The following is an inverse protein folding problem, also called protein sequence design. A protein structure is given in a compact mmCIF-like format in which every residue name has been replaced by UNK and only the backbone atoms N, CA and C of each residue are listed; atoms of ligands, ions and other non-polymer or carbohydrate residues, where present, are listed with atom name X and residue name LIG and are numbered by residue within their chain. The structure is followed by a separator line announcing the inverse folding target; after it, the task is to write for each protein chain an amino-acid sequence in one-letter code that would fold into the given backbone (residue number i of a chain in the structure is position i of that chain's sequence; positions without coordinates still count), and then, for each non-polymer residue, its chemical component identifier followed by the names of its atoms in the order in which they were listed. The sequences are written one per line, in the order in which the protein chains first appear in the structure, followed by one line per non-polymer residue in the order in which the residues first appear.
data_IF_781489251562
#
_entry.id   IF_781489251562
#
_cell.length_a   1.000
_cell.length_b   1.000
_cell.length_c   1.000
_cell.angle_alpha   90.00
_cell.angle_beta   90.00
_cell.angle_gamma   90.00
#
_symmetry.space_group_name_H-M   'P 1'
#
loop_
_entity.id
_entity.type
_entity.pdbx_description
1 polymer ?
#
# COMPACT_ATOMS: atom_id res chain seq x y z
N UNK A 1 64.76 20.03 0.60
CA UNK A 1 64.27 18.48 1.36
C UNK A 1 62.45 18.51 1.55
N UNK A 2 61.69 18.19 0.41
CA UNK A 2 60.21 17.84 0.58
C UNK A 2 59.69 17.08 1.74
N UNK A 3 59.21 17.29 2.39
CA UNK A 3 58.56 16.40 3.37
C UNK A 3 56.92 16.22 2.71
N UNK A 4 56.54 14.82 2.03
CA UNK A 4 55.59 14.72 1.73
C UNK A 4 54.56 13.95 2.80
N UNK A 5 53.50 14.78 3.51
CA UNK A 5 52.84 14.20 4.29
C UNK A 5 51.38 13.31 3.86
N UNK A 6 51.75 11.88 3.37
CA UNK A 6 50.53 11.15 3.15
C UNK A 6 49.09 11.34 4.46
N UNK A 7 48.18 11.90 3.97
CA UNK A 7 46.96 12.21 4.25
C UNK A 7 46.12 10.61 4.18
N UNK A 8 46.24 9.56 4.72
CA UNK A 8 45.50 8.25 4.61
C UNK A 8 43.67 8.93 5.40
N UNK A 9 43.36 9.09 4.03
CA UNK A 9 41.69 9.75 4.63
C UNK A 9 40.88 8.17 4.15
N UNK A 10 40.43 7.84 5.60
CA UNK A 10 39.86 6.43 5.82
C UNK A 10 38.52 7.04 5.30
N UNK A 11 37.87 6.66 4.03
CA UNK A 11 36.52 6.53 3.88
C UNK A 11 35.75 5.52 4.74
N UNK A 12 35.29 6.31 5.89
CA UNK A 12 33.98 5.59 6.28
C UNK A 12 32.80 5.60 5.93
N UNK A 13 32.95 3.90 5.37
CA UNK A 13 31.81 3.30 4.57
C UNK A 13 30.53 3.45 5.38
N UNK A 14 29.67 4.39 5.53
CA UNK A 14 28.65 4.36 6.38
C UNK A 14 27.37 3.68 5.18
N UNK A 15 27.52 2.66 6.39
CA UNK A 15 26.45 1.58 6.00
C UNK A 15 25.43 2.24 5.57
N UNK A 16 24.58 2.70 4.64
CA UNK A 16 22.97 3.79 3.96
C UNK A 16 22.32 2.57 5.13
N UNK A 17 21.93 2.00 6.58
CA UNK A 17 20.43 1.83 6.84
C UNK A 17 19.39 2.82 6.42
N UNK A 18 18.91 1.60 5.09
CA UNK A 18 17.88 2.26 4.45
C UNK A 18 17.03 1.43 5.31
N UNK A 19 16.66 2.16 6.90
CA UNK A 19 15.91 1.62 7.40
C UNK A 19 14.44 1.07 7.12
N UNK A 20 14.45 -0.46 7.20
CA UNK A 20 12.47 -0.76 6.70
C UNK A 20 11.80 0.02 7.77
N UNK A 21 11.20 1.00 8.18
CA UNK A 21 10.19 1.35 8.72
C UNK A 21 8.87 0.03 8.85
N UNK A 22 8.87 -0.85 9.62
CA UNK A 22 8.01 -1.93 9.83
C UNK A 22 6.59 -1.27 10.44
N UNK A 23 5.41 -1.85 10.17
CA UNK A 23 4.53 -1.43 10.76
C UNK A 23 4.12 -2.24 11.35
N UNK A 24 3.27 -2.46 12.77
CA UNK A 24 2.56 -3.84 13.09
C UNK A 24 0.86 -3.95 12.94
N UNK A 25 0.60 -5.35 12.34
CA UNK A 25 -1.16 -5.42 12.22
C UNK A 25 -1.92 -4.29 13.18
N UNK A 26 -2.11 -4.00 14.55
CA UNK A 26 -2.98 -3.05 15.38
C UNK A 26 -2.68 -1.95 15.09
N UNK A 27 -1.59 -1.51 14.35
CA UNK A 27 -1.14 0.17 14.41
C UNK A 27 -1.66 0.33 12.53
N UNK A 28 -1.59 -0.99 11.67
CA UNK A 28 -2.25 -0.58 10.45
C UNK A 28 -4.04 -0.32 10.86
N UNK A 29 -4.33 -1.23 11.50
CA UNK A 29 -5.92 -1.14 11.90
C UNK A 29 -6.46 0.56 12.47
N UNK A 30 -5.79 0.90 13.18
CA UNK A 30 -5.51 1.96 13.96
C UNK A 30 -5.95 2.89 12.86
N UNK A 31 -4.89 3.37 12.49
CA UNK A 31 -4.47 4.12 10.97
C UNK A 31 -5.89 3.97 10.21
N UNK A 32 -5.74 3.01 9.86
CA UNK A 32 -7.05 2.65 8.93
C UNK A 32 -8.38 3.06 9.42
N UNK A 33 -8.73 3.36 10.19
CA UNK A 33 -10.03 3.61 11.06
C UNK A 33 -10.14 5.01 11.30
N UNK A 34 -9.04 5.69 11.45
CA UNK A 34 -8.89 7.12 12.18
C UNK A 34 -9.46 7.38 9.91
N UNK A 35 -8.45 6.75 9.10
CA UNK A 35 -8.84 7.58 7.69
C UNK A 35 -10.17 7.15 7.19
N UNK A 36 -10.90 6.30 6.94
CA UNK A 36 -12.19 6.10 7.50
C UNK A 36 -13.10 6.98 7.95
N UNK A 37 -12.76 7.43 9.49
CA UNK A 37 -13.92 8.12 10.00
C UNK A 37 -13.43 9.27 9.35
N UNK A 38 -12.40 9.75 8.92
CA UNK A 38 -12.57 11.44 8.40
C UNK A 38 -12.91 11.19 6.82
N UNK A 39 -12.81 10.18 6.34
CA UNK A 39 -13.89 9.86 4.90
C UNK A 39 -14.89 9.81 4.75
N UNK A 40 -15.70 9.37 5.97
CA UNK A 40 -17.06 9.43 6.39
C UNK A 40 -17.66 10.56 6.48
N UNK A 41 -16.55 11.84 7.45
CA UNK A 41 -16.67 12.98 7.79
C UNK A 41 -17.01 13.91 6.50
N UNK A 42 -15.97 13.97 5.63
CA UNK A 42 -15.57 14.83 4.59
C UNK A 42 -15.09 13.91 3.23
N UNK A 43 -15.80 14.00 2.04
CA UNK A 43 -14.83 13.48 1.42
C UNK A 43 -14.12 13.84 -0.10
N UNK A 44 -14.14 15.23 0.68
CA UNK A 44 -12.84 16.18 0.57
C UNK A 44 -11.52 15.49 0.50
N UNK A 45 -11.91 14.79 1.74
CA UNK A 45 -10.19 14.80 2.66
C UNK A 45 -9.70 13.26 1.64
N UNK A 46 -10.51 13.06 0.66
CA UNK A 46 -9.32 12.20 -0.18
C UNK A 46 -8.27 13.24 -0.70
N UNK A 47 -8.06 14.04 -0.68
CA UNK A 47 -6.79 14.81 -0.99
C UNK A 47 -5.50 14.50 -0.18
N UNK A 48 -5.68 14.13 0.99
CA UNK A 48 -4.70 13.71 2.35
C UNK A 48 -4.44 12.63 2.11
N UNK A 49 -4.88 11.72 1.77
CA UNK A 49 -4.06 10.31 1.21
C UNK A 49 -3.28 10.23 -0.23
N UNK A 50 -2.92 11.48 -0.31
CA UNK A 50 -2.22 11.55 -1.58
C UNK A 50 -0.80 10.80 -1.41
N UNK A 51 -0.58 11.82 -0.16
CA UNK A 51 0.68 12.05 0.64
C UNK A 51 1.06 11.04 1.76
N UNK A 52 -0.31 10.79 2.14
CA UNK A 52 -0.82 9.53 3.74
C UNK A 52 0.43 8.18 3.00
N UNK A 53 0.99 8.14 3.79
CA UNK A 53 1.50 6.20 3.80
C UNK A 53 2.00 5.44 5.18
N UNK A 54 1.81 4.36 5.17
CA UNK A 54 2.09 3.38 6.09
C UNK A 54 2.90 2.46 5.50
N UNK A 55 3.77 2.58 6.67
CA UNK A 55 5.35 1.69 6.38
C UNK A 55 5.90 3.00 5.38
N UNK A 56 6.95 2.74 4.42
CA UNK A 56 7.83 3.51 3.85
C UNK A 56 6.87 3.35 2.88
N UNK A 57 6.46 2.83 2.20
CA UNK A 57 6.12 2.40 0.79
C UNK A 57 4.04 2.55 0.55
N UNK A 58 3.28 2.12 1.52
CA UNK A 58 1.81 1.85 1.62
C UNK A 58 1.50 2.56 1.34
N UNK A 59 -0.24 2.72 0.49
CA UNK A 59 -0.48 4.17 -0.05
C UNK A 59 -2.34 3.17 -0.29
N UNK A 60 -2.82 4.76 0.01
CA UNK A 60 -4.48 4.08 0.28
C UNK A 60 -4.84 4.66 -1.25
N UNK A 61 -6.03 3.84 -1.89
CA UNK A 61 -6.38 3.64 -3.14
C UNK A 61 -7.98 3.45 -2.68
N UNK A 62 -8.68 4.31 -3.86
CA UNK A 62 -10.53 3.83 -3.40
C UNK A 62 -11.18 3.34 -4.01
N UNK A 63 -12.18 2.15 -4.52
CA UNK A 63 -12.70 1.67 -5.73
C UNK A 63 -14.15 2.00 -5.27
N UNK A 64 -15.02 2.25 -6.74
CA UNK A 64 -16.36 1.96 -6.30
C UNK A 64 -16.80 0.58 -6.43
N UNK A 65 -18.14 0.59 -6.37
CA UNK A 65 -19.14 -1.17 -6.40
C UNK A 65 -18.60 -1.78 -7.80
N UNK A 66 -18.49 -1.16 -8.71
CA UNK A 66 -18.68 -1.57 -10.60
C UNK A 66 -16.65 -1.70 -10.58
N UNK A 67 -15.74 -1.46 -9.41
CA UNK A 67 -14.83 -1.80 -9.34
C UNK A 67 -13.78 -0.83 -10.43
N UNK A 68 -14.31 0.66 -10.61
CA UNK A 68 -13.88 1.79 -10.76
C UNK A 68 -12.62 2.55 -10.21
N UNK A 69 -11.78 2.80 -9.77
CA UNK A 69 -10.80 3.67 -9.42
C UNK A 69 -11.42 5.22 -9.27
N UNK A 70 -11.79 4.95 -8.05
CA UNK A 70 -12.61 6.85 -7.78
C UNK A 70 -10.73 7.72 -7.48
N UNK A 71 -10.10 7.23 -6.33
CA UNK A 71 -8.76 7.61 -5.96
C UNK A 71 -7.72 6.99 -5.89
N UNK A 72 -6.63 7.64 -6.69
CA UNK A 72 -5.51 6.57 -6.58
C UNK A 72 -4.14 7.59 -6.37
N UNK A 73 -2.94 7.70 -5.61
CA UNK A 73 -2.02 8.28 -5.56
C UNK A 73 -1.39 8.57 -6.91
N UNK A 74 -1.30 7.72 -7.44
CA UNK A 74 -0.77 7.80 -9.35
C UNK A 74 -2.28 8.43 -10.35
N UNK A 75 -2.44 9.67 -10.22
CA UNK A 75 -3.31 10.58 -11.02
C UNK A 75 -4.01 9.76 -12.51
N UNK A 76 -2.86 9.04 -13.09
CA UNK A 76 -3.72 8.28 -14.08
C UNK A 76 -4.33 7.34 -14.06
N UNK A 77 -3.90 6.76 -12.71
CA UNK A 77 -5.45 5.33 -12.60
C UNK A 77 -6.61 5.77 -12.09
N UNK A 78 -6.99 7.64 -12.30
CA UNK A 78 -8.14 7.70 -11.72
C UNK A 78 -9.45 7.49 -12.64
N UNK A 79 -10.57 6.60 -12.41
CA UNK A 79 -11.43 6.22 -13.48
C UNK A 79 -10.89 5.29 -14.53
N UNK A 80 -10.20 4.15 -13.89
CA UNK A 80 -9.71 2.81 -14.62
C UNK A 80 -10.68 2.11 -13.98
N UNK A 81 -10.56 0.85 -14.70
CA UNK A 81 -11.67 -0.09 -14.49
C UNK A 81 -10.80 -1.45 -14.36
N UNK A 82 -10.98 -1.26 -13.15
CA UNK A 82 -10.19 -2.74 -12.61
C UNK A 82 -11.34 -4.08 -12.27
N UNK A 83 -12.27 -4.27 -12.99
CA UNK A 83 -13.09 -5.28 -12.46
C UNK A 83 -12.61 -6.78 -13.09
N UNK A 84 -11.59 -6.49 -14.16
CA UNK A 84 -11.40 -7.17 -14.33
C UNK A 84 -10.21 -8.42 -14.03
N UNK A 85 -9.36 -7.52 -13.17
CA UNK A 85 -8.16 -7.99 -11.82
C UNK A 85 -9.00 -9.11 -11.34
N UNK A 86 -8.43 -10.52 -10.99
CA UNK A 86 -8.90 -11.36 -9.89
C UNK A 86 -8.76 -10.71 -8.41
N UNK A 87 -8.18 -9.52 -8.23
CA UNK A 87 -7.66 -9.84 -6.93
C UNK A 87 -8.94 -8.28 -6.56
N UNK A 88 -9.52 -7.82 -7.52
CA UNK A 88 -10.37 -6.63 -7.28
C UNK A 88 -11.58 -7.24 -7.33
N UNK A 89 -12.36 -8.22 -7.30
CA UNK A 89 -13.55 -9.55 -7.54
C UNK A 89 -13.15 -9.51 -5.57
N UNK A 90 -11.93 -9.91 -5.02
CA UNK A 90 -11.95 -10.23 -3.74
C UNK A 90 -12.12 -9.24 -3.10
N UNK A 91 -12.22 -7.43 -3.01
CA UNK A 91 -13.23 -6.53 -2.69
C UNK A 91 -14.14 -6.18 -2.86
N UNK A 92 -14.58 -6.38 -4.07
CA UNK A 92 -16.34 -6.27 -4.34
C UNK A 92 -17.09 -7.64 -4.00
N UNK A 93 -16.92 -9.00 -3.78
CA UNK A 93 -17.02 -10.06 -3.40
C UNK A 93 -17.59 -9.74 -1.97
N UNK A 94 -16.09 -9.82 -0.86
CA UNK A 94 -16.36 -9.93 0.57
C UNK A 94 -17.16 -8.65 1.12
N UNK A 95 -16.79 -7.74 0.53
CA UNK A 95 -16.91 -6.22 1.04
C UNK A 95 -15.82 -5.45 2.12
N UNK A 96 -15.43 -6.14 2.41
CA UNK A 96 -14.54 -6.03 3.79
C UNK A 96 -13.55 -6.90 3.69
N UNK A 97 -12.67 -7.10 4.36
CA UNK A 97 -11.30 -7.74 5.05
C UNK A 97 -9.72 -7.81 4.69
N UNK A 98 -8.68 -8.61 4.08
CA UNK A 98 -7.90 -8.28 3.81
C UNK A 98 -7.20 -9.40 2.90
N UNK A 99 -5.93 -9.50 2.28
CA UNK A 99 -5.78 -10.53 1.32
C UNK A 99 -4.36 -10.54 0.88
N UNK A 100 -3.92 -11.01 0.72
CA UNK A 100 -2.14 -11.23 0.08
C UNK A 100 -2.51 -11.88 -0.91
N UNK A 101 -1.09 -11.02 -2.37
CA UNK A 101 -1.05 -11.13 -3.38
C UNK A 101 0.50 -10.67 -3.93
N UNK A 102 1.19 -11.30 -4.86
CA UNK A 102 2.18 -11.23 -5.10
C UNK A 102 2.48 -10.69 -6.69
N UNK A 103 2.52 -9.46 -6.76
CA UNK A 103 3.53 -8.66 -8.16
C UNK A 103 4.82 -8.92 -8.37
N UNK A 104 5.04 -9.93 -9.05
CA UNK A 104 6.55 -9.72 -9.74
C UNK A 104 7.53 -10.54 -8.23
N UNK A 105 8.03 -10.41 -8.20
CA UNK A 105 9.28 -10.52 -7.01
C UNK A 105 8.58 -10.07 -5.93
N UNK A 106 7.13 -8.94 -5.49
CA UNK A 106 6.79 -8.30 -4.26
C UNK A 106 6.02 -8.86 -4.00
N UNK A 107 5.72 -9.59 -2.60
CA UNK A 107 4.68 -10.04 -1.96
C UNK A 107 3.37 -8.30 -1.22
N UNK A 108 2.37 -8.30 -1.75
CA UNK A 108 1.70 -7.36 -1.14
C UNK A 108 0.78 -7.34 -0.27
N UNK A 109 0.38 -6.65 1.24
CA UNK A 109 -1.00 -7.18 1.66
C UNK A 109 -1.98 -5.64 1.27
N UNK A 110 -2.90 -6.29 1.33
CA UNK A 110 -4.67 -5.38 0.76
C UNK A 110 -5.25 -5.50 2.36
N UNK A 111 -5.99 -4.20 2.49
CA UNK A 111 -6.84 -4.19 3.78
C UNK A 111 -8.09 -3.32 3.05
N UNK A 112 -9.23 -3.95 3.05
CA UNK A 112 -10.06 -2.88 2.06
C UNK A 112 -11.48 -2.84 3.31
N UNK A 113 -12.10 -2.14 3.03
CA UNK A 113 -13.22 -1.54 4.06
C UNK A 113 -14.04 -0.58 3.53
N UNK A 114 -15.44 -1.32 3.66
CA UNK A 114 -16.59 0.21 3.08
C UNK A 114 -16.08 1.63 3.78
N UNK A 115 -16.56 2.71 2.84
CA UNK A 115 -16.40 3.99 3.11
C UNK A 115 -17.41 4.13 3.68
N UNK A 116 -18.63 3.78 2.50
CA UNK A 116 -20.00 4.15 2.39
C UNK A 116 -20.38 3.04 1.92
N UNK A 117 -21.89 3.28 1.51
CA UNK A 117 -22.34 1.83 0.29
C UNK A 117 -21.86 1.61 -0.89
N UNK A 118 -21.13 2.43 -1.58
CA UNK A 118 -20.65 2.71 -2.82
C UNK A 118 -19.16 2.54 -2.59
N UNK A 119 -18.08 2.90 -1.66
CA UNK A 119 -16.95 2.87 -2.25
C UNK A 119 -15.94 1.83 -0.89
N UNK A 120 -15.42 1.33 -1.47
CA UNK A 120 -14.23 1.14 -0.63
C UNK A 120 -12.82 1.62 -0.24
N UNK A 121 -12.47 2.02 0.86
CA UNK A 121 -10.94 2.08 1.06
C UNK A 121 -10.17 1.25 0.71
N UNK A 122 -8.96 0.91 0.36
CA UNK A 122 -8.15 -0.08 0.34
C UNK A 122 -6.99 0.49 0.47
N UNK A 123 -6.01 -0.42 1.06
CA UNK A 123 -4.33 0.00 1.90
C UNK A 123 -3.89 -0.90 1.37
N UNK A 124 -3.04 -0.91 0.12
CA UNK A 124 -1.72 -1.88 -0.40
C UNK A 124 -0.41 -1.40 0.00
N UNK A 125 0.27 -2.79 0.77
CA UNK A 125 1.48 -1.96 1.59
C UNK A 125 2.39 -3.72 1.27
N UNK A 126 3.82 -3.71 1.04
CA UNK A 126 4.79 -4.81 0.58
C UNK A 126 4.47 -5.62 2.14
N UNK A 127 4.34 -6.70 2.13
CA UNK A 127 4.36 -7.67 3.33
C UNK A 127 5.38 -7.23 3.83
N UNK A 128 6.70 -7.40 3.17
CA UNK A 128 7.97 -6.81 4.17
C UNK A 128 8.15 -5.64 5.08
N UNK A 129 7.33 -5.09 4.98
CA UNK A 129 7.24 -3.52 5.76
C UNK A 129 5.99 -3.82 7.01
N UNK A 130 5.36 -5.33 6.84
CA UNK A 130 4.61 -5.14 7.74
C UNK A 130 5.11 -6.39 9.48
N UNK A 131 5.42 -6.01 10.42
CA UNK A 131 5.93 -7.08 11.31
C UNK A 131 4.20 -7.89 11.89
N UNK A 132 4.65 -8.73 12.38
CA UNK A 132 3.45 -9.51 13.41
C UNK A 132 2.43 -9.47 12.88
N UNK A 133 2.20 -10.01 12.11
CA UNK A 133 1.03 -10.24 10.68
C UNK A 133 0.26 -10.96 11.74
N UNK A 134 -0.52 -10.74 12.30
CA UNK A 134 -1.10 -11.91 13.34
C UNK A 134 -2.80 -11.58 12.82
N UNK A 135 -3.16 -11.52 11.60
CA UNK A 135 -4.67 -11.05 10.99
C UNK A 135 -5.05 -12.28 10.54
N UNK A 136 -6.22 -13.00 10.39
CA UNK A 136 -6.81 -13.89 9.33
C UNK A 136 -6.88 -13.11 8.37
N UNK A 137 -5.87 -12.55 7.56
CA UNK A 137 -5.52 -12.26 5.94
C UNK A 137 -5.98 -13.16 5.30
N UNK A 138 -6.91 -13.56 4.20
CA UNK A 138 -6.83 -14.82 3.11
C UNK A 138 -5.61 -14.60 2.37
N UNK A 139 -5.01 -15.63 2.37
CA UNK A 139 -3.64 -15.75 1.41
C UNK A 139 -4.01 -16.32 -0.06
N UNK A 140 -3.84 -15.31 -1.04
CA UNK A 140 -4.24 -15.86 -2.19
C UNK A 140 -3.20 -15.50 -3.22
N UNK A 141 -2.86 -16.98 -3.73
CA UNK A 141 -1.79 -17.31 -4.64
C UNK A 141 -2.27 -17.05 -6.08
N UNK A 142 -2.10 -16.82 -6.85
CA UNK A 142 -1.94 -16.30 -8.45
C UNK A 142 -1.18 -16.08 -9.14
N UNK A 143 -0.03 -16.81 -9.57
CA UNK A 143 1.05 -16.25 -10.71
C UNK A 143 0.13 -15.63 -11.89
N UNK A 144 1.08 -14.96 -12.57
CA UNK A 144 0.25 -13.99 -13.73
C UNK A 144 -0.87 -13.27 -13.57
N UNK A 145 -1.25 -12.20 -13.08
CA UNK A 145 -1.54 -11.10 -13.23
C UNK A 145 -0.65 -10.16 -14.82
N UNK A 146 -0.61 -10.77 -15.84
CA UNK A 146 -0.15 -9.41 -16.70
C UNK A 146 -1.13 -8.54 -16.57
N UNK A 147 -0.75 -7.39 -16.45
CA UNK A 147 -1.71 -6.30 -16.63
C UNK A 147 -1.71 -6.35 -17.84
N UNK A 148 -3.41 -6.06 -18.72
CA UNK A 148 -3.43 -6.17 -19.75
C UNK A 148 -2.87 -4.34 -20.68
N UNK A 149 -1.80 -5.01 -21.40
CA UNK A 149 -1.32 -4.20 -22.07
C UNK A 149 -1.86 -2.49 -21.97
N UNK A 150 -1.35 -1.43 -21.40
CA UNK A 150 -1.63 -0.42 -21.47
C UNK A 150 -1.52 0.24 -22.86
#
# INVERSE_FOLDING_TARGET
MKRFFLLLTVFAIIPSCAGTSVVDTPTIYKNYDSVIASLKKDRRNYYELRTKRVGVSGYYYIIDREGLVVFHPRAVLIGADLKGYWFISQVLESGSGCFHYKMGTISHLVFFRPINDNETLCLAIPSAEVIDFTGNCRFIEKSDAIPPEQ
#
